data_IF_131049771935
#
_entry.id   IF_131049771935
#
_cell.length_a   1.000
_cell.length_b   1.000
_cell.length_c   1.000
_cell.angle_alpha   90.00
_cell.angle_beta   90.00
_cell.angle_gamma   90.00
#
_symmetry.space_group_name_H-M   'P 1'
#
loop_
_entity.id
_entity.type
_entity.pdbx_description
1 polymer ?
#
# COMPACT_ATOMS: atom_id res chain seq x y z
N UNK A 1 -1.80 -8.43 -26.21
CA UNK A 1 -1.12 -8.08 -25.41
C UNK A 1 -2.46 -6.71 -24.75
N UNK A 2 -3.27 -6.77 -23.85
CA UNK A 2 -4.76 -5.70 -23.79
C UNK A 2 -3.97 -4.42 -23.11
N UNK A 3 -3.84 -3.38 -23.93
CA UNK A 3 -3.86 -1.80 -23.22
C UNK A 3 -4.16 -1.59 -22.11
N UNK A 4 -3.77 -2.41 -20.59
CA UNK A 4 -4.65 -1.59 -19.52
C UNK A 4 -4.18 -0.16 -19.64
N UNK A 5 -5.66 0.41 -19.40
CA UNK A 5 -5.84 1.70 -19.48
C UNK A 5 -5.26 1.92 -18.00
N UNK A 6 -4.12 2.79 -17.27
CA UNK A 6 -3.81 3.17 -16.15
C UNK A 6 -4.53 3.77 -15.91
N UNK A 7 -5.49 3.39 -14.30
CA UNK A 7 -5.93 4.50 -14.41
C UNK A 7 -5.05 4.70 -12.45
N UNK A 8 -5.22 5.82 -11.92
CA UNK A 8 -3.87 6.34 -11.14
C UNK A 8 -5.32 7.78 -10.14
N UNK A 9 -5.10 7.12 -8.93
CA UNK A 9 -5.82 8.48 -8.43
C UNK A 9 -4.77 8.11 -7.05
N UNK A 10 -4.65 9.88 -7.12
CA UNK A 10 -4.11 10.87 -6.57
C UNK A 10 -4.99 11.44 -4.53
N UNK A 11 -4.60 10.72 -3.60
CA UNK A 11 -5.35 11.58 -2.26
C UNK A 11 -4.38 11.94 -1.29
N UNK A 12 -3.51 11.80 -1.26
CA UNK A 12 -2.38 12.42 -0.27
C UNK A 12 -2.74 13.51 0.42
N UNK A 13 -2.56 13.55 1.67
CA UNK A 13 -2.66 14.46 2.51
C UNK A 13 -4.12 14.72 2.85
N UNK A 14 -5.26 13.99 2.07
CA UNK A 14 -6.19 14.32 2.67
C UNK A 14 -7.25 13.31 3.53
N UNK A 15 -8.36 13.96 4.22
CA UNK A 15 -9.10 13.20 5.35
C UNK A 15 -9.70 11.89 4.70
N UNK A 16 -8.82 11.09 3.83
CA UNK A 16 -9.25 9.84 3.35
C UNK A 16 -8.78 8.80 4.82
N UNK A 17 -9.81 8.24 5.09
CA UNK A 17 -10.16 6.84 6.28
C UNK A 17 -10.22 5.77 5.90
N UNK A 18 -10.10 4.54 6.84
CA UNK A 18 -10.62 3.29 6.23
C UNK A 18 -11.51 3.06 5.02
N UNK A 19 -13.26 3.50 5.86
CA UNK A 19 -14.63 3.99 5.32
C UNK A 19 -14.02 4.21 3.91
N UNK A 20 -13.18 4.86 3.44
CA UNK A 20 -13.12 5.32 1.89
C UNK A 20 -12.56 4.55 1.09
N UNK A 21 -12.24 3.61 1.01
CA UNK A 21 -11.14 2.56 0.66
C UNK A 21 -12.23 1.48 -0.15
N UNK A 22 -13.43 0.84 0.49
CA UNK A 22 -14.20 0.53 -0.09
C UNK A 22 -15.04 0.90 -1.56
N UNK A 23 -14.93 2.07 -1.33
CA UNK A 23 -15.18 2.78 -2.92
C UNK A 23 -14.39 2.99 -4.34
N UNK A 24 -13.18 2.95 -3.62
CA UNK A 24 -11.81 2.85 -4.83
C UNK A 24 -11.82 1.43 -4.99
N UNK A 25 -12.49 0.62 -4.09
CA UNK A 25 -11.91 -1.13 -4.35
C UNK A 25 -13.08 -1.23 -5.91
N UNK A 26 -14.15 -0.12 -6.26
CA UNK A 26 -14.57 -0.38 -7.09
C UNK A 26 -14.15 -0.42 -8.49
N UNK A 27 -13.25 0.04 -8.65
CA UNK A 27 -11.99 0.24 -10.30
C UNK A 27 -11.37 -0.08 -10.06
N UNK A 28 -12.22 -1.14 -11.07
CA UNK A 28 -11.00 -2.68 -10.93
C UNK A 28 -9.59 -2.33 -12.13
N UNK A 29 -9.52 -1.18 -12.91
CA UNK A 29 -8.59 -0.81 -13.47
C UNK A 29 -7.49 -0.16 -12.71
N UNK A 30 -7.14 0.50 -11.38
CA UNK A 30 -6.97 0.60 -10.41
C UNK A 30 -5.41 0.69 -10.67
N UNK A 31 -4.52 0.96 -11.01
CA UNK A 31 -3.05 0.32 -10.98
C UNK A 31 -2.49 1.35 -10.42
N UNK A 32 -2.56 2.90 -9.88
CA UNK A 32 -1.77 3.41 -9.04
C UNK A 32 -2.86 4.59 -7.97
N UNK A 33 -2.49 4.53 -7.06
CA UNK A 33 -3.30 5.25 -5.80
C UNK A 33 -1.55 5.46 -4.86
N UNK A 34 -1.97 6.71 -4.33
CA UNK A 34 -1.53 7.39 -3.46
C UNK A 34 -2.83 7.73 -2.18
N UNK A 35 -2.15 7.31 -0.98
CA UNK A 35 -3.08 7.26 -0.21
C UNK A 35 -2.04 7.25 1.63
N UNK A 36 -0.84 8.01 0.79
CA UNK A 36 0.23 9.12 2.00
C UNK A 36 -0.46 10.19 3.07
N UNK A 37 0.03 10.28 3.99
CA UNK A 37 -0.71 11.08 4.95
C UNK A 37 -1.87 11.05 5.18
N UNK A 38 -2.46 9.57 5.53
CA UNK A 38 -4.07 9.92 5.57
C UNK A 38 -4.17 9.22 6.86
N UNK A 39 -5.24 8.75 7.15
CA UNK A 39 -6.02 8.11 8.22
C UNK A 39 -5.81 6.59 8.15
N UNK A 40 -5.20 6.02 7.50
CA UNK A 40 -5.24 4.50 6.94
C UNK A 40 -4.49 4.07 7.91
N UNK A 41 -5.22 2.96 8.27
CA UNK A 41 -4.81 1.68 9.61
C UNK A 41 -4.91 0.56 9.09
N UNK A 42 -4.65 -0.62 9.60
CA UNK A 42 -4.49 -1.66 9.47
C UNK A 42 -5.96 -2.52 8.83
N UNK A 43 -7.05 -1.81 9.24
CA UNK A 43 -8.41 -2.47 8.84
C UNK A 43 -8.72 -1.65 7.79
N UNK A 44 -8.39 -0.49 7.03
CA UNK A 44 -8.12 -0.08 5.55
C UNK A 44 -7.50 -0.66 4.67
N UNK A 45 -6.55 -1.83 5.26
CA UNK A 45 -5.47 -2.88 4.42
C UNK A 45 -6.26 -3.94 3.82
N UNK A 46 -7.44 -4.33 4.59
CA UNK A 46 -8.40 -5.24 3.99
C UNK A 46 -8.51 -4.90 3.02
N UNK A 47 -9.63 -4.21 2.68
CA UNK A 47 -9.92 -3.79 1.86
C UNK A 47 -9.52 -3.30 0.29
N UNK A 48 -8.01 -2.69 0.99
CA UNK A 48 -7.15 -2.31 -0.01
C UNK A 48 -6.48 -3.84 -0.70
N UNK A 49 -6.45 -4.85 0.08
CA UNK A 49 -6.25 -6.20 -0.53
C UNK A 49 -7.09 -6.63 -1.60
N UNK A 50 -8.20 -6.00 -1.99
CA UNK A 50 -9.61 -5.81 -2.90
C UNK A 50 -8.83 -5.70 -4.76
N UNK A 51 -7.75 -5.07 -4.69
CA UNK A 51 -7.21 -3.95 -5.51
C UNK A 51 -6.20 -4.74 -6.08
N UNK A 52 -6.66 -5.88 -7.01
CA UNK A 52 -5.49 -6.70 -7.22
C UNK A 52 -4.77 -6.64 -8.45
N UNK A 53 -5.13 -5.13 -9.23
CA UNK A 53 -4.66 -4.47 -10.46
C UNK A 53 -3.88 -3.69 -10.05
N UNK A 54 -3.50 -2.97 -8.55
CA UNK A 54 -2.47 -2.30 -8.59
C UNK A 54 -1.36 -2.42 -8.40
N UNK A 55 -0.70 -1.76 -9.20
CA UNK A 55 0.93 -1.62 -9.61
C UNK A 55 1.98 -0.67 -8.56
N UNK A 56 1.09 0.12 -7.91
CA UNK A 56 2.04 1.14 -7.39
C UNK A 56 0.94 1.76 -5.94
N UNK A 57 1.32 1.42 -4.88
CA UNK A 57 1.03 1.94 -3.57
C UNK A 57 1.70 2.62 -2.67
N UNK A 58 1.17 3.84 -2.25
CA UNK A 58 1.95 5.06 -1.41
C UNK A 58 0.88 4.86 -0.41
N UNK A 59 1.79 4.13 0.94
CA UNK A 59 1.21 4.62 2.44
C UNK A 59 1.88 5.42 3.01
N UNK A 60 3.06 5.71 2.87
CA UNK A 60 3.74 6.60 3.44
C UNK A 60 2.84 7.24 4.99
N UNK A 61 3.32 7.52 6.20
CA UNK A 61 2.87 8.66 7.26
C UNK A 61 1.60 8.06 7.57
N UNK A 62 0.74 6.78 7.52
CA UNK A 62 0.24 5.75 7.46
C UNK A 62 0.29 5.18 9.04
N UNK A 63 -1.18 4.68 9.73
CA UNK A 63 -1.00 4.09 10.69
C UNK A 63 -1.08 2.29 10.85
N UNK A 64 -0.50 1.96 9.57
CA UNK A 64 -0.25 0.75 9.20
C UNK A 64 0.98 0.13 10.42
N UNK A 65 0.76 -1.22 10.79
CA UNK A 65 2.08 -2.22 11.68
C UNK A 65 1.91 -3.15 10.76
N UNK A 66 2.33 -4.28 11.70
CA UNK A 66 2.42 -5.17 10.93
C UNK A 66 1.83 -6.19 10.78
N UNK A 67 0.39 -6.13 11.58
CA UNK A 67 -0.93 -6.92 11.39
C UNK A 67 -1.40 -6.48 9.92
N UNK A 68 -1.07 -5.46 9.26
CA UNK A 68 -1.46 -5.46 7.65
C UNK A 68 -0.61 -6.01 6.76
N UNK A 69 0.60 -6.49 7.00
CA UNK A 69 1.09 -7.50 6.12
C UNK A 69 0.30 -8.51 5.66
N UNK A 70 -0.40 -9.34 6.04
CA UNK A 70 -0.62 -10.59 4.98
C UNK A 70 -1.69 -10.00 4.63
N UNK A 71 -2.46 -9.01 4.90
CA UNK A 71 -3.24 -8.27 3.71
C UNK A 71 -2.33 -7.49 2.15
N UNK A 72 -1.70 -6.66 3.06
CA UNK A 72 -0.69 -5.89 1.86
C UNK A 72 -0.08 -7.04 0.82
N UNK A 73 0.58 -8.17 1.40
CA UNK A 73 1.12 -9.57 0.42
C UNK A 73 0.37 -9.64 -0.18
N UNK A 74 -1.13 -9.78 -0.26
CA UNK A 74 -2.15 -10.57 -1.21
C UNK A 74 -2.32 -9.38 -3.13
N UNK A 75 -1.64 -8.43 -3.28
CA UNK A 75 -1.21 -7.22 -4.05
C UNK A 75 -0.50 -8.01 -4.73
N UNK A 76 -0.22 -9.25 -5.59
CA UNK A 76 0.41 -9.89 -6.24
C UNK A 76 0.75 -9.26 -7.10
N UNK A 77 0.30 -8.24 -7.91
CA UNK A 77 1.06 -7.22 -9.42
C UNK A 77 1.61 -5.96 -8.87
N UNK A 78 1.51 -5.24 -7.56
CA UNK A 78 1.99 -4.42 -7.10
C UNK A 78 3.82 -4.47 -7.15
N UNK A 79 4.65 -3.66 -8.08
CA UNK A 79 5.70 -3.79 -8.54
C UNK A 79 6.39 -2.42 -7.60
N UNK A 80 5.78 -1.31 -7.14
CA UNK A 80 6.61 -0.52 -6.04
C UNK A 80 5.27 0.13 -4.55
N UNK A 81 6.32 -0.34 -3.55
CA UNK A 81 5.47 -0.35 -2.47
C UNK A 81 6.02 0.76 -1.53
N UNK A 82 5.13 1.68 -1.11
CA UNK A 82 5.89 3.40 -0.40
C UNK A 82 5.33 2.69 1.05
N UNK A 83 6.30 3.15 1.99
CA UNK A 83 5.75 2.86 3.73
C UNK A 83 6.34 3.60 4.63
N UNK A 84 7.68 4.91 3.89
CA UNK A 84 8.03 5.32 4.76
C UNK A 84 7.24 5.73 5.91
N UNK A 85 7.49 5.95 6.99
CA UNK A 85 6.99 6.63 8.26
C UNK A 85 5.53 5.80 8.32
N UNK A 86 5.75 4.72 8.04
CA UNK A 86 4.37 3.19 8.68
C UNK A 86 5.19 2.74 9.92
N UNK A 87 4.41 2.26 10.58
CA UNK A 87 4.94 1.99 11.93
C UNK A 87 5.02 0.28 11.70
N UNK A 88 5.15 -0.01 10.32
CA UNK A 88 6.27 -1.70 10.00
C UNK A 88 7.32 -1.84 11.01
N UNK A 89 7.68 -2.54 11.50
CA UNK A 89 9.15 -3.41 12.34
C UNK A 89 9.72 -4.06 11.10
N UNK A 90 10.92 -4.36 11.06
CA UNK A 90 11.74 -4.50 10.33
C UNK A 90 11.18 -5.76 9.94
N UNK A 91 10.77 -6.90 11.06
CA UNK A 91 10.94 -7.95 10.16
C UNK A 91 9.09 -8.04 9.58
N UNK A 92 8.30 -7.10 10.11
CA UNK A 92 6.95 -6.69 9.12
C UNK A 92 7.47 -6.60 7.52
N UNK A 93 8.44 -5.90 7.27
CA UNK A 93 9.03 -5.43 5.73
C UNK A 93 9.79 -6.64 5.35
N UNK A 94 10.37 -7.43 5.97
CA UNK A 94 11.09 -8.57 5.59
C UNK A 94 10.19 -9.83 5.34
N UNK A 95 9.21 -9.75 6.15
CA UNK A 95 7.88 -10.44 5.79
C UNK A 95 7.00 -10.24 4.04
N UNK A 96 6.80 -8.98 4.19
CA UNK A 96 6.62 -8.19 2.75
C UNK A 96 7.77 -8.48 1.78
N UNK A 97 8.84 -8.81 2.18
CA UNK A 97 9.59 -8.79 0.51
C UNK A 97 9.62 -10.28 0.62
N UNK A 98 9.37 -11.15 1.65
CA UNK A 98 9.46 -12.67 1.05
C UNK A 98 8.34 -12.90 0.66
N UNK A 99 6.90 -12.22 0.81
CA UNK A 99 5.80 -12.68 0.42
C UNK A 99 5.43 -11.78 -1.14
N UNK A 100 6.13 -10.69 -1.81
CA UNK A 100 5.82 -10.00 -2.76
C UNK A 100 7.15 -9.87 -2.73
N UNK A 101 8.24 -10.90 -3.72
CA UNK A 101 9.26 -10.84 -3.94
C UNK A 101 10.28 -10.09 -5.41
N UNK A 102 8.91 -9.71 -6.01
CA UNK A 102 8.96 -8.88 -7.43
C UNK A 102 8.95 -7.17 -7.18
N UNK A 103 8.18 -7.02 -5.88
CA UNK A 103 7.66 -6.16 -5.08
C UNK A 103 9.10 -5.24 -4.70
N UNK A 104 9.14 -3.86 -5.66
CA UNK A 104 10.21 -2.69 -4.68
C UNK A 104 9.43 -2.05 -3.27
N UNK A 105 9.39 -2.68 -1.79
CA UNK A 105 9.31 -2.22 -0.74
C UNK A 105 10.41 -0.72 -0.62
N UNK A 106 9.75 0.58 -0.86
CA UNK A 106 10.72 1.48 0.04
C UNK A 106 9.81 2.09 1.08
N UNK A 107 10.97 1.67 1.80
CA UNK A 107 10.38 2.23 3.64
C UNK A 107 11.79 2.67 4.09
N UNK A 108 11.79 3.38 5.36
CA UNK A 108 12.67 3.75 6.58
C UNK A 108 13.27 3.15 7.21
N UNK A 109 14.40 2.51 7.68
CA UNK A 109 15.10 1.57 9.06
C UNK A 109 14.97 3.11 9.76
N UNK A 110 14.34 2.93 11.01
CA UNK A 110 14.64 3.85 11.80
C UNK A 110 15.87 3.49 12.44
N UNK A 111 17.38 2.72 11.93
CA UNK A 111 18.74 2.59 12.27
C UNK A 111 19.51 3.00 11.63
N UNK A 112 18.80 3.70 10.97
CA UNK A 112 20.53 4.37 9.85
C UNK A 112 20.38 5.91 9.99
N UNK A 113 20.82 6.58 10.97
CA UNK A 113 21.02 7.95 11.28
C UNK A 113 21.62 8.66 9.80
N UNK A 114 21.27 9.65 10.00
CA UNK A 114 21.46 10.58 8.42
C UNK A 114 23.02 10.87 8.44
#
# INVERSE_FOLDING_TARGET
MADLISVEIGLRGNKITDSGIPRLAKLPSLTELHLGETGITDKGATALAALGQLQKLWLQDTKLTDASVPRLARLKQLQSLYLYRARLTIDGVRRLQKELPKCRIYYRSATVPE
#
